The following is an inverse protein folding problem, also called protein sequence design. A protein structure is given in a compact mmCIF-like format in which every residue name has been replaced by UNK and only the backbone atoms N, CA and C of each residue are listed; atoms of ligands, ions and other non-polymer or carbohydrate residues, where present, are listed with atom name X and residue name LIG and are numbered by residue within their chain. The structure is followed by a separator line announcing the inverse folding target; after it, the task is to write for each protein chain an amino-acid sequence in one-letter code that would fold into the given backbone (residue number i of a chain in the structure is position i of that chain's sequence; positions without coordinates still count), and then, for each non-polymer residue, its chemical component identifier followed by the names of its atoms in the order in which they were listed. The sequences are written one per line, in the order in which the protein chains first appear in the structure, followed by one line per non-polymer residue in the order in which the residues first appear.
data_IF_463110907734
#
_entry.id   IF_463110907734
#
_cell.length_a   1.000
_cell.length_b   1.000
_cell.length_c   1.000
_cell.angle_alpha   90.00
_cell.angle_beta   90.00
_cell.angle_gamma   90.00
#
_symmetry.space_group_name_H-M   'P 1'
#
loop_
_entity.id
_entity.type
_entity.pdbx_description
1 polymer ?
#
# COMPACT_ATOMS: atom_id res chain seq x y z
N UNK A 1 -19.12 -20.43 47.29
CA UNK A 1 -20.60 -20.79 47.70
C UNK A 1 -21.26 -18.79 47.69
N UNK A 2 -22.31 -19.07 46.75
CA UNK A 2 -23.29 -18.08 47.46
C UNK A 2 -23.56 -17.09 46.20
N UNK A 3 -23.99 -17.50 45.68
CA UNK A 3 -24.85 -16.78 44.33
C UNK A 3 -26.41 -16.37 45.13
N UNK A 4 -27.37 -15.60 44.46
CA UNK A 4 -27.43 -14.31 43.80
C UNK A 4 -28.14 -13.51 44.58
N UNK A 5 -28.31 -12.11 44.05
CA UNK A 5 -29.82 -11.49 43.60
C UNK A 5 -30.26 -10.48 42.65
N UNK A 6 -30.93 -10.38 42.02
CA UNK A 6 -31.52 -9.54 40.68
C UNK A 6 -31.80 -8.00 41.26
N UNK A 7 -31.95 -7.16 40.01
CA UNK A 7 -32.09 -5.79 40.32
C UNK A 7 -33.60 -5.50 40.33
N UNK A 8 -34.30 -4.33 41.16
CA UNK A 8 -36.10 -4.07 41.20
C UNK A 8 -35.65 -2.46 40.51
N UNK A 9 -36.35 -2.20 40.33
CA UNK A 9 -37.23 -0.55 39.64
C UNK A 9 -36.43 0.54 39.53
N UNK A 10 -36.90 1.42 38.92
CA UNK A 10 -38.43 2.14 38.62
C UNK A 10 -37.93 3.28 37.82
N UNK A 11 -38.39 3.73 36.42
CA UNK A 11 -39.86 4.71 35.85
C UNK A 11 -38.31 6.00 36.00
N UNK A 12 -39.02 7.03 34.95
CA UNK A 12 -40.45 7.49 34.28
C UNK A 12 -39.90 8.02 33.01
N UNK A 13 -40.62 7.76 31.92
CA UNK A 13 -41.66 8.49 31.11
C UNK A 13 -40.99 10.04 30.66
N UNK A 14 -41.84 10.14 29.08
CA UNK A 14 -42.76 9.92 28.99
C UNK A 14 -43.05 10.75 27.09
N UNK A 15 -43.60 10.39 26.18
CA UNK A 15 -44.77 10.81 25.52
C UNK A 15 -45.05 10.03 24.51
N UNK A 16 -46.42 9.08 23.97
CA UNK A 16 -47.53 9.66 23.61
C UNK A 16 -47.58 9.92 22.27
N UNK A 17 -48.33 9.36 21.20
CA UNK A 17 -49.78 9.08 21.08
C UNK A 17 -49.98 8.40 19.83
N UNK A 18 -50.90 7.50 19.57
CA UNK A 18 -52.07 7.68 19.91
C UNK A 18 -53.10 7.16 18.83
N UNK A 19 -53.81 6.24 19.58
CA UNK A 19 -54.81 5.09 18.62
C UNK A 19 -54.78 3.54 18.17
N UNK A 20 -55.08 2.63 19.54
CA UNK A 20 -56.38 2.70 19.18
C UNK A 20 -57.35 1.73 18.53
N UNK A 21 -57.16 0.56 18.19
CA UNK A 21 -58.74 -0.16 19.28
C UNK A 21 -58.19 -1.81 19.39
N UNK A 22 -58.54 -1.62 20.96
CA UNK A 22 -59.00 -2.90 21.34
C UNK A 22 -59.27 -3.92 20.71
N UNK A 23 -59.63 -5.62 21.13
CA UNK A 23 -60.24 -6.59 21.39
C UNK A 23 -59.92 -7.83 22.08
N UNK A 24 -60.00 -7.96 23.31
CA UNK A 24 -59.93 -9.34 23.43
C UNK A 24 -61.10 -10.11 22.67
N UNK A 25 -60.77 -11.33 21.92
CA UNK A 25 -61.55 -12.51 21.67
C UNK A 25 -61.19 -13.86 21.79
N UNK A 26 -61.36 -14.45 23.46
CA UNK A 26 -61.78 -15.67 23.29
C UNK A 26 -63.26 -15.69 22.37
N UNK A 27 -62.90 -16.20 21.74
CA UNK A 27 -63.87 -16.86 20.32
C UNK A 27 -63.61 -18.28 19.22
N UNK A 28 -63.85 -19.44 20.02
CA UNK A 28 -64.34 -20.30 19.07
C UNK A 28 -63.33 -20.27 18.08
N UNK A 29 -62.97 -22.38 18.30
CA UNK A 29 -62.26 -22.56 16.48
C UNK A 29 -63.64 -22.37 15.30
N UNK A 30 -63.53 -21.51 14.75
CA UNK A 30 -64.41 -21.46 13.57
C UNK A 30 -63.80 -22.56 12.54
N UNK A 31 -64.30 -23.11 11.71
CA UNK A 31 -63.14 -24.29 10.72
C UNK A 31 -63.14 -23.61 9.76
N UNK A 32 -62.34 -22.97 9.33
CA UNK A 32 -61.76 -21.80 8.15
C UNK A 32 -62.28 -23.01 7.07
N UNK A 33 -62.55 -22.01 6.43
CA UNK A 33 -63.28 -22.87 4.69
C UNK A 33 -61.96 -23.44 4.00
N UNK A 34 -61.89 -24.47 2.88
CA UNK A 34 -60.78 -25.23 2.42
C UNK A 34 -60.81 -24.39 1.50
N UNK A 35 -60.86 -23.16 0.77
CA UNK A 35 -60.38 -22.62 0.20
C UNK A 35 -59.49 -21.04 0.93
N UNK A 36 -59.87 -20.61 2.13
CA UNK A 36 -58.92 -19.81 2.91
C UNK A 36 -57.95 -20.52 3.93
N UNK A 37 -58.29 -21.72 4.24
CA UNK A 37 -56.72 -22.92 4.37
C UNK A 37 -55.77 -22.44 3.31
N UNK A 38 -56.29 -23.33 2.21
CA UNK A 38 -55.80 -23.29 0.95
C UNK A 38 -54.88 -21.64 0.97
N UNK A 39 -55.53 -20.63 0.56
CA UNK A 39 -54.39 -19.37 0.90
C UNK A 39 -53.37 -19.07 1.92
N UNK A 40 -53.82 -18.99 3.05
CA UNK A 40 -53.15 -19.29 4.28
C UNK A 40 -51.85 -19.85 3.98
N UNK A 41 -52.16 -21.18 3.58
CA UNK A 41 -50.86 -22.17 3.19
C UNK A 41 -50.01 -21.58 2.11
N UNK A 42 -51.00 -21.24 0.98
CA UNK A 42 -49.87 -20.88 -0.15
C UNK A 42 -48.69 -19.23 0.85
N UNK A 43 -49.52 -18.53 1.34
CA UNK A 43 -49.14 -17.54 2.13
C UNK A 43 -48.26 -17.93 3.27
N UNK A 44 -48.48 -19.21 3.80
CA UNK A 44 -47.29 -19.84 4.30
C UNK A 44 -45.98 -20.21 3.37
N UNK A 45 -46.03 -21.00 2.74
CA UNK A 45 -45.19 -21.11 1.37
C UNK A 45 -44.66 -20.10 0.84
N UNK A 46 -45.42 -19.05 0.47
CA UNK A 46 -43.92 -18.04 -0.29
C UNK A 46 -43.05 -17.62 1.08
N UNK A 47 -43.57 -17.27 2.34
CA UNK A 47 -43.01 -17.13 3.83
C UNK A 47 -41.66 -17.76 3.73
N UNK A 48 -42.02 -18.95 3.86
CA UNK A 48 -40.73 -20.33 3.99
C UNK A 48 -39.89 -20.02 2.94
N UNK A 49 -40.43 -19.97 1.33
CA UNK A 49 -39.27 -19.63 0.67
C UNK A 49 -38.60 -18.48 0.48
N UNK A 50 -39.16 -17.39 0.79
CA UNK A 50 -38.87 -16.06 1.25
C UNK A 50 -37.67 -16.07 2.12
N UNK A 51 -37.81 -16.74 3.83
CA UNK A 51 -36.84 -17.03 4.71
C UNK A 51 -35.67 -18.05 4.52
N UNK A 52 -35.97 -18.75 2.98
CA UNK A 52 -35.37 -20.00 2.84
C UNK A 52 -34.13 -19.51 1.83
N UNK A 53 -35.03 -18.40 0.98
CA UNK A 53 -33.99 -17.61 0.04
C UNK A 53 -33.52 -16.92 0.73
N UNK A 54 -33.56 -15.81 1.43
CA UNK A 54 -32.46 -15.12 2.60
C UNK A 54 -31.85 -15.81 2.98
N UNK A 55 -32.16 -16.96 3.95
CA UNK A 55 -31.08 -17.46 4.41
C UNK A 55 -29.99 -17.88 3.62
N UNK A 56 -30.37 -18.86 2.55
CA UNK A 56 -29.35 -18.89 1.28
C UNK A 56 -28.48 -17.85 0.84
N UNK A 57 -29.17 -16.38 1.13
CA UNK A 57 -28.39 -15.82 0.38
C UNK A 57 -27.29 -15.06 1.63
N UNK A 58 -27.60 -15.02 2.63
CA UNK A 58 -27.08 -14.59 3.94
C UNK A 58 -25.75 -15.65 4.15
N UNK A 59 -26.01 -17.13 4.12
CA UNK A 59 -24.75 -17.86 3.72
C UNK A 59 -23.44 -17.21 2.96
N UNK A 60 -24.67 -16.99 1.50
CA UNK A 60 -23.59 -16.99 0.68
C UNK A 60 -22.66 -15.69 0.72
N UNK A 61 -23.37 -14.83 1.12
CA UNK A 61 -22.99 -13.45 1.41
C UNK A 61 -21.91 -13.95 2.29
N UNK A 62 -22.39 -14.35 3.51
CA UNK A 62 -21.05 -14.37 5.00
C UNK A 62 -19.74 -14.99 4.29
N UNK A 63 -19.83 -16.24 3.09
CA UNK A 63 -18.93 -17.05 2.65
C UNK A 63 -17.97 -16.26 1.96
N UNK A 64 -18.70 -15.33 1.26
CA UNK A 64 -18.17 -14.23 0.28
C UNK A 64 -17.34 -13.22 0.68
N UNK A 65 -17.80 -12.59 2.07
CA UNK A 65 -17.19 -11.87 2.68
C UNK A 65 -15.83 -12.44 3.45
N UNK A 66 -16.23 -13.47 4.15
CA UNK A 66 -15.02 -14.49 4.77
C UNK A 66 -13.46 -14.74 3.14
N UNK A 67 -13.93 -14.85 2.05
CA UNK A 67 -12.91 -14.86 1.04
C UNK A 67 -12.56 -13.80 0.24
N UNK A 68 -13.14 -12.60 1.15
CA UNK A 68 -12.78 -11.08 0.47
C UNK A 68 -11.36 -11.24 0.99
N UNK A 69 -10.10 -11.36 0.55
CA UNK A 69 -8.47 -10.98 1.24
C UNK A 69 -8.25 -9.70 0.85
N UNK A 70 -7.55 -8.73 1.38
CA UNK A 70 -7.17 -7.62 1.51
C UNK A 70 -6.71 -7.02 0.12
N UNK A 71 -5.73 -8.06 -0.77
CA UNK A 71 -5.70 -7.52 -2.34
C UNK A 71 -6.81 -7.46 -2.83
N UNK A 72 -7.66 -8.13 -2.91
CA UNK A 72 -9.00 -8.22 -3.57
C UNK A 72 -10.42 -7.26 -2.91
N UNK A 73 -10.18 -6.73 -1.65
CA UNK A 73 -10.63 -5.70 -1.56
C UNK A 73 -9.85 -4.24 -2.10
N UNK A 74 -8.63 -4.48 -2.11
CA UNK A 74 -8.35 -3.30 -2.71
C UNK A 74 -8.55 -3.14 -4.29
N UNK A 75 -8.41 -4.55 -4.86
CA UNK A 75 -9.09 -4.69 -6.19
C UNK A 75 -10.65 -3.85 -6.47
N UNK A 76 -10.94 -4.30 -5.98
CA UNK A 76 -12.86 -4.14 -5.40
C UNK A 76 -12.85 -2.45 -5.50
N UNK A 77 -12.50 -1.92 -4.38
CA UNK A 77 -12.25 -0.42 -3.98
C UNK A 77 -12.12 0.45 -5.33
N UNK A 78 -10.61 -0.18 -5.95
CA UNK A 78 -10.16 0.74 -7.20
C UNK A 78 -11.30 0.50 -8.54
N UNK A 79 -12.13 -0.58 -8.54
CA UNK A 79 -13.14 -0.60 -9.34
C UNK A 79 -14.34 0.11 -8.88
N UNK A 80 -14.77 0.11 -7.66
CA UNK A 80 -15.45 1.41 -7.01
C UNK A 80 -15.51 2.94 -7.64
N UNK A 81 -13.98 3.25 -7.01
CA UNK A 81 -13.31 4.35 -7.45
C UNK A 81 -13.38 4.84 -8.78
N UNK A 82 -12.82 3.51 -10.00
CA UNK A 82 -13.20 3.86 -10.97
C UNK A 82 -14.57 4.54 -12.00
N UNK A 83 -15.85 3.02 -11.03
CA UNK A 83 -17.17 3.77 -11.69
C UNK A 83 -17.86 5.00 -11.01
N UNK A 84 -16.99 5.30 -9.72
CA UNK A 84 -17.43 6.76 -9.40
C UNK A 84 -16.95 7.84 -10.17
N UNK A 85 -15.37 7.76 -10.75
CA UNK A 85 -14.88 8.68 -11.67
C UNK A 85 -15.46 8.55 -13.02
N UNK A 86 -16.13 7.48 -13.33
CA UNK A 86 -16.59 7.41 -14.97
C UNK A 86 -17.75 8.09 -15.01
N UNK A 87 -18.95 8.10 -13.23
CA UNK A 87 -19.97 8.36 -13.47
C UNK A 87 -20.33 9.36 -13.42
N UNK A 88 -19.27 10.34 -12.57
CA UNK A 88 -19.10 11.71 -12.04
C UNK A 88 -18.74 12.52 -13.77
N UNK A 89 -18.08 11.67 -14.47
CA UNK A 89 -17.72 12.08 -15.75
C UNK A 89 -18.81 12.19 -16.49
N UNK A 90 -19.79 11.09 -16.40
CA UNK A 90 -21.04 11.27 -17.52
C UNK A 90 -21.98 12.46 -16.85
N UNK A 91 -21.96 12.37 -15.30
CA UNK A 91 -23.01 13.48 -14.93
C UNK A 91 -22.29 14.93 -15.33
N UNK A 92 -21.15 14.93 -15.65
CA UNK A 92 -20.42 16.46 -15.70
C UNK A 92 -20.31 16.35 -17.27
N UNK A 93 -20.06 15.82 -18.27
CA UNK A 93 -20.67 15.52 -19.84
C UNK A 93 -22.31 16.04 -19.90
N UNK A 94 -23.09 15.46 -19.45
CA UNK A 94 -24.92 16.01 -19.66
C UNK A 94 -25.06 17.32 -18.88
N UNK A 95 -23.95 17.95 -18.20
CA UNK A 95 -24.15 19.46 -17.87
C UNK A 95 -23.63 20.24 -18.57
N UNK A 96 -22.86 19.52 -19.07
CA UNK A 96 -21.71 20.48 -20.33
C UNK A 96 -20.69 21.36 -19.37
N UNK A 97 -20.11 20.44 -18.38
CA UNK A 97 -18.69 20.91 -17.03
C UNK A 97 -17.62 20.73 -17.79
N UNK A 98 -16.86 21.18 -17.46
CA UNK A 98 -15.12 20.93 -18.05
C UNK A 98 -14.82 20.26 -16.63
N UNK A 99 -14.61 19.18 -16.46
CA UNK A 99 -13.88 18.47 -15.28
C UNK A 99 -13.18 18.86 -14.66
N UNK A 100 -12.19 19.06 -15.85
CA UNK A 100 -10.48 19.01 -15.98
C UNK A 100 -9.85 20.11 -15.37
N UNK A 101 -11.19 21.81 -15.83
CA UNK A 101 -10.79 22.80 -15.28
C UNK A 101 -11.24 22.72 -14.15
N UNK A 102 -12.32 21.96 -13.37
CA UNK A 102 -12.95 22.17 -11.58
C UNK A 102 -11.44 21.27 -10.94
N UNK A 103 -10.89 20.37 -11.35
CA UNK A 103 -9.76 19.44 -10.98
C UNK A 103 -8.62 20.17 -10.74
N UNK A 104 -8.03 21.57 -12.03
CA UNK A 104 -7.23 22.18 -12.08
C UNK A 104 -7.12 23.41 -11.03
N UNK A 105 -8.40 23.65 -10.73
CA UNK A 105 -8.95 24.91 -9.68
C UNK A 105 -8.29 24.30 -8.20
N UNK A 106 -8.89 22.97 -7.98
CA UNK A 106 -8.19 22.19 -6.46
C UNK A 106 -6.53 22.13 -6.42
N UNK A 107 -5.82 22.31 -7.17
CA UNK A 107 -4.20 22.15 -7.67
C UNK A 107 -3.98 23.34 -6.88
N UNK A 108 -3.15 22.93 -5.63
CA UNK A 108 -2.25 24.41 -5.01
C UNK A 108 -1.27 24.70 -5.89
N UNK A 109 -0.63 25.94 -5.68
CA UNK A 109 0.83 25.83 -6.47
C UNK A 109 1.96 25.01 -5.71
N UNK A 110 2.13 25.10 -4.41
CA UNK A 110 2.79 24.13 -3.65
C UNK A 110 2.79 22.69 -3.78
N UNK A 111 1.47 21.96 -4.44
CA UNK A 111 1.11 20.78 -5.03
C UNK A 111 1.73 20.51 -6.17
N UNK A 112 1.54 21.48 -6.91
CA UNK A 112 1.96 21.00 -8.49
C UNK A 112 3.48 21.10 -8.65
N UNK A 113 3.82 21.79 -7.90
CA UNK A 113 5.37 22.25 -7.47
C UNK A 113 5.90 20.98 -7.08
N UNK A 114 5.83 20.13 -5.97
CA UNK A 114 6.15 19.02 -5.78
C UNK A 114 5.59 17.93 -6.81
N UNK A 115 4.50 18.27 -7.35
CA UNK A 115 3.97 17.24 -8.27
C UNK A 115 5.11 17.36 -9.84
N UNK A 116 5.65 18.43 -10.02
CA UNK A 116 6.68 18.56 -10.99
C UNK A 116 7.29 17.76 -11.04
N UNK A 117 8.44 18.08 -9.43
CA UNK A 117 9.66 16.79 -9.23
C UNK A 117 9.21 15.77 -8.93
N UNK A 118 8.33 15.39 -8.33
CA UNK A 118 8.39 13.97 -8.46
C UNK A 118 8.44 13.35 -9.81
N UNK A 119 7.57 14.26 -10.89
CA UNK A 119 7.55 14.02 -12.38
C UNK A 119 8.97 13.76 -12.80
N UNK A 120 10.09 14.94 -12.84
CA UNK A 120 11.75 15.32 -13.01
C UNK A 120 12.22 14.32 -12.42
N UNK A 121 11.71 13.89 -11.18
CA UNK A 121 12.66 12.30 -10.42
C UNK A 121 12.34 11.17 -11.08
N UNK A 122 11.20 10.85 -11.30
CA UNK A 122 10.64 10.08 -12.39
C UNK A 122 11.05 10.30 -13.75
N UNK A 123 11.14 10.72 -14.74
CA UNK A 123 12.19 11.07 -15.43
C UNK A 123 13.54 10.95 -15.50
N UNK A 124 14.09 11.29 -14.81
CA UNK A 124 15.50 11.06 -14.17
C UNK A 124 15.78 9.75 -13.83
N UNK A 125 14.87 8.83 -13.36
CA UNK A 125 15.07 7.42 -12.77
C UNK A 125 14.61 6.45 -14.21
N UNK A 126 14.17 6.70 -15.16
CA UNK A 126 13.66 6.20 -16.07
C UNK A 126 14.85 5.87 -17.28
N UNK A 127 16.06 6.45 -17.18
CA UNK A 127 17.08 5.90 -17.61
C UNK A 127 17.59 4.78 -17.14
N UNK A 128 17.53 3.82 -17.88
CA UNK A 128 17.86 2.48 -17.65
C UNK A 128 19.30 2.46 -18.48
N UNK A 129 19.91 2.84 -19.13
CA UNK A 129 21.15 2.83 -20.18
C UNK A 129 21.80 2.57 -19.19
N UNK A 130 22.74 2.17 -19.53
CA UNK A 130 24.34 1.86 -18.60
C UNK A 130 25.44 2.74 -19.99
N UNK A 131 26.13 3.13 -18.40
CA UNK A 131 26.92 4.32 -19.19
C UNK A 131 28.37 3.65 -18.58
N UNK A 132 28.29 4.42 -16.78
CA UNK A 132 29.39 3.48 -16.22
C UNK A 132 29.40 2.94 -15.18
N UNK A 133 29.95 2.46 -14.27
CA UNK A 133 30.31 1.64 -13.07
C UNK A 133 29.93 2.78 -11.79
N UNK A 134 30.45 3.79 -12.37
CA UNK A 134 30.34 4.89 -11.05
C UNK A 134 28.91 5.66 -11.10
N UNK A 135 28.13 5.64 -12.17
CA UNK A 135 26.94 6.13 -12.46
C UNK A 135 25.62 5.04 -11.97
N UNK A 136 26.27 3.83 -12.04
CA UNK A 136 25.24 2.66 -11.94
C UNK A 136 25.46 2.32 -9.98
N UNK A 137 26.90 2.18 -9.40
CA UNK A 137 27.02 2.49 -7.99
C UNK A 137 26.06 3.79 -7.60
N UNK A 138 26.19 5.15 -7.86
CA UNK A 138 25.51 5.79 -7.59
C UNK A 138 24.18 6.14 -7.61
N UNK A 139 23.49 5.61 -8.60
CA UNK A 139 22.10 5.20 -9.05
C UNK A 139 21.45 4.16 -8.18
N UNK A 140 22.53 3.08 -7.97
CA UNK A 140 21.92 1.91 -6.58
C UNK A 140 21.63 2.88 -5.39
N UNK A 141 23.03 3.10 -5.05
CA UNK A 141 22.93 4.17 -3.56
C UNK A 141 21.84 5.14 -2.97
N UNK A 142 21.85 5.90 -4.62
CA UNK A 142 20.61 6.51 -4.50
C UNK A 142 19.37 6.12 -4.07
N UNK A 143 18.73 5.17 -4.90
CA UNK A 143 17.83 4.26 -4.46
C UNK A 143 17.70 3.63 -3.21
N UNK A 144 18.51 3.13 -2.67
CA UNK A 144 18.70 2.36 -1.19
C UNK A 144 18.60 3.67 0.14
N UNK A 145 18.86 4.93 -0.23
CA UNK A 145 18.80 5.84 0.40
C UNK A 145 17.08 6.29 0.41
N UNK A 146 16.35 5.82 -0.59
CA UNK A 146 14.75 5.82 -1.06
C UNK A 146 13.89 4.88 0.31
N UNK A 147 14.84 3.74 0.48
CA UNK A 147 14.93 2.40 1.08
C UNK A 147 15.15 2.89 2.78
N UNK A 148 15.57 3.41 2.89
CA UNK A 148 16.49 3.80 4.06
C UNK A 148 15.53 4.45 5.15
N UNK A 149 14.95 3.33 6.25
CA UNK A 149 14.18 4.30 7.04
C UNK A 149 14.71 4.21 8.80
N UNK A 150 15.51 5.93 8.73
CA UNK A 150 16.28 5.81 10.31
C UNK A 150 15.05 5.56 11.35
N UNK A 151 15.79 5.09 12.56
CA UNK A 151 15.52 4.73 13.50
C UNK A 151 15.87 6.05 14.28
N UNK A 152 14.54 7.49 14.21
CA UNK A 152 14.19 8.50 14.91
C UNK A 152 14.28 8.84 16.29
N UNK A 153 13.90 7.60 17.35
CA UNK A 153 13.98 7.59 18.67
C UNK A 153 15.12 6.97 19.44
N UNK A 154 15.83 5.84 18.94
CA UNK A 154 17.23 5.82 18.91
C UNK A 154 17.87 7.09 18.60
N UNK A 155 17.82 7.47 17.41
CA UNK A 155 18.58 8.73 17.72
C UNK A 155 18.80 9.88 18.41
N UNK A 156 17.45 10.71 18.49
CA UNK A 156 17.02 11.12 19.67
C UNK A 156 17.28 10.70 20.84
N UNK A 157 17.41 9.94 21.61
CA UNK A 157 17.64 9.82 22.66
C UNK A 157 19.39 9.51 22.86
N UNK A 158 20.08 9.73 21.81
CA UNK A 158 21.18 10.04 21.96
C UNK A 158 21.58 11.02 21.91
N UNK A 159 21.08 12.47 21.22
CA UNK A 159 21.18 13.77 21.18
C UNK A 159 20.19 14.52 21.90
N UNK A 160 20.17 13.86 23.33
CA UNK A 160 19.51 13.79 24.44
C UNK A 160 20.42 14.04 25.10
N UNK A 161 21.36 12.66 25.55
CA UNK A 161 22.41 12.43 26.16
C UNK A 161 23.70 13.87 25.85
N UNK A 162 23.82 13.69 24.45
CA UNK A 162 24.74 14.88 24.36
C UNK A 162 24.65 15.92 24.46
N UNK A 163 23.11 16.66 24.27
CA UNK A 163 23.00 17.82 24.77
C UNK A 163 22.84 18.01 25.98
N UNK A 164 22.70 16.96 26.74
CA UNK A 164 22.56 17.00 28.38
C UNK A 164 20.55 17.32 28.67
N UNK A 165 20.04 16.86 27.90
CA UNK A 165 18.34 17.32 27.70
C UNK A 165 18.00 16.09 28.60
N UNK A 166 16.85 15.87 29.61
CA UNK A 166 16.02 15.06 30.17
C UNK A 166 15.83 13.61 29.26
N UNK A 167 15.87 12.42 29.43
CA UNK A 167 14.97 11.21 28.51
C UNK A 167 13.71 11.48 28.05
N UNK A 168 13.68 11.53 26.72
CA UNK A 168 12.17 11.77 26.46
C UNK A 168 11.84 13.32 25.76
N UNK A 169 12.76 14.52 25.85
CA UNK A 169 12.72 15.61 25.80
C UNK A 169 12.49 15.94 24.15
N UNK A 170 12.61 15.28 23.05
CA UNK A 170 13.09 15.52 21.97
C UNK A 170 12.01 14.59 21.18
N UNK A 171 11.68 13.63 21.90
CA UNK A 171 10.19 12.64 21.27
C UNK A 171 8.60 13.25 21.84
N UNK A 172 8.62 14.11 22.96
CA UNK A 172 7.38 14.48 22.74
C UNK A 172 7.28 16.08 21.81
N UNK A 173 6.55 15.93 20.98
CA UNK A 173 6.41 17.57 20.25
C UNK A 173 6.28 18.59 20.73
N UNK A 174 7.07 19.72 20.24
CA UNK A 174 6.89 21.19 20.50
C UNK A 174 5.71 21.40 21.33
N UNK A 175 5.49 21.60 22.22
CA UNK A 175 4.72 22.03 23.21
C UNK A 175 4.75 23.78 23.09
N UNK A 176 4.45 24.49 22.63
CA UNK A 176 4.49 25.92 22.08
C UNK A 176 4.45 26.73 23.45
N UNK A 177 3.86 26.24 24.48
CA UNK A 177 3.35 27.16 25.87
C UNK A 177 4.68 26.49 27.05
N UNK A 178 5.64 26.12 26.89
CA UNK A 178 6.80 26.30 26.95
C UNK A 178 7.74 27.08 26.67
N UNK A 179 8.05 28.66 26.76
CA UNK A 179 8.95 29.49 26.49
C UNK A 179 10.07 28.82 25.75
N UNK A 180 10.71 28.90 24.02
CA UNK A 180 11.92 28.56 23.60
C UNK A 180 13.14 29.75 24.36
N UNK A 181 13.78 29.05 25.61
CA UNK A 181 14.61 29.71 26.20
C UNK A 181 15.66 28.84 24.93
N UNK A 182 15.92 29.86 23.23
CA UNK A 182 17.54 29.23 22.67
C UNK A 182 18.62 29.72 23.48
N UNK A 183 18.83 28.87 24.94
CA UNK A 183 20.22 29.26 25.39
C UNK A 183 21.10 27.51 24.49
N UNK A 184 21.80 28.29 24.18
CA UNK A 184 22.84 27.28 24.02
C UNK A 184 23.07 26.38 24.83
N UNK A 185 23.10 24.91 25.12
CA UNK A 185 23.20 24.46 25.88
C UNK A 185 24.25 23.76 25.98
N UNK A 186 25.35 24.18 26.75
CA UNK A 186 27.15 23.88 26.16
C UNK A 186 26.68 22.66 27.88
N UNK A 187 27.66 21.28 26.90
CA UNK A 187 27.64 20.27 27.75
C UNK A 187 28.32 20.36 29.15
N UNK A 188 27.66 20.77 30.18
CA UNK A 188 27.91 21.36 31.94
C UNK A 188 28.38 19.64 32.20
N UNK A 189 28.89 18.68 31.76
CA UNK A 189 29.62 17.76 32.38
C UNK A 189 30.14 16.82 31.14
N UNK A 190 31.65 16.26 32.11
CA UNK A 190 32.43 15.57 31.69
C UNK A 190 31.70 14.62 30.70
N UNK A 191 31.21 14.08 31.39
CA UNK A 191 30.26 12.82 30.39
C UNK A 191 29.48 13.17 29.49
N UNK A 192 28.86 14.26 29.73
CA UNK A 192 27.88 15.15 28.43
C UNK A 192 29.06 15.57 27.32
N UNK A 193 30.28 15.74 27.67
CA UNK A 193 30.84 16.57 26.71
C UNK A 193 31.81 15.62 25.69
N UNK A 194 32.10 14.40 26.58
CA UNK A 194 31.89 12.97 25.58
C UNK A 194 31.64 12.27 24.82
N UNK A 195 30.05 12.64 25.41
CA UNK A 195 28.90 12.31 24.52
C UNK A 195 28.75 12.97 23.52
N UNK A 196 28.58 14.30 23.48
CA UNK A 196 28.76 15.70 22.37
C UNK A 196 30.14 15.15 21.75
N UNK A 197 30.79 14.92 21.76
CA UNK A 197 32.34 14.96 20.54
C UNK A 197 32.31 12.87 20.82
N UNK A 198 30.70 12.42 21.24
CA UNK A 198 30.73 11.08 20.31
C UNK A 198 29.71 11.15 19.38
N UNK A 199 28.71 12.24 19.62
CA UNK A 199 28.04 11.95 18.51
C UNK A 199 28.07 13.24 17.36
N UNK A 200 29.02 13.95 17.19
CA UNK A 200 29.05 15.39 16.50
C UNK A 200 30.92 14.83 16.86
N UNK A 201 31.29 13.79 15.64
CA UNK A 201 32.85 13.43 15.71
C UNK A 201 32.66 14.24 14.34
N UNK A 202 34.37 14.67 14.73
CA UNK A 202 34.90 15.14 13.21
C UNK A 202 36.07 14.70 12.99
N UNK A 203 36.65 14.59 11.55
CA UNK A 203 37.93 14.31 11.24
C UNK A 203 39.02 14.19 12.43
N UNK A 204 39.29 14.83 13.33
CA UNK A 204 40.07 15.38 14.44
C UNK A 204 39.57 14.03 15.40
N UNK A 205 38.54 13.45 15.47
CA UNK A 205 37.77 12.77 17.09
C UNK A 205 39.22 11.66 16.62
N UNK A 206 39.65 11.14 18.21
CA UNK A 206 40.50 10.00 18.40
C UNK A 206 40.01 8.63 18.63
N UNK A 207 38.02 9.37 18.83
CA UNK A 207 37.11 7.99 19.08
C UNK A 207 37.30 7.10 18.28
N UNK A 208 37.72 5.99 18.18
CA UNK A 208 37.44 5.16 16.52
C UNK A 208 37.59 3.24 17.21
N UNK A 209 36.63 2.79 16.70
CA UNK A 209 36.70 1.34 17.23
C UNK A 209 35.41 1.04 17.80
N UNK A 210 35.09 2.21 18.67
CA UNK A 210 34.58 1.58 20.05
C UNK A 210 32.87 1.25 19.79
N UNK A 211 32.28 1.70 18.42
CA UNK A 211 30.86 1.12 18.32
C UNK A 211 30.90 -0.46 18.61
N UNK A 212 29.70 -0.66 19.36
CA UNK A 212 29.29 -2.40 19.50
C UNK A 212 28.38 -2.02 18.72
N UNK A 213 27.23 -2.32 17.59
CA UNK A 213 25.95 -2.36 17.07
C UNK A 213 25.16 -3.31 17.92
N UNK A 214 23.99 -2.85 18.07
CA UNK A 214 23.09 -4.34 18.49
C UNK A 214 22.54 -5.57 17.47
N UNK A 215 22.23 -6.16 17.97
CA UNK A 215 22.27 -7.64 16.98
C UNK A 215 20.95 -7.29 15.91
N UNK A 216 19.81 -6.41 16.30
CA UNK A 216 19.02 -6.16 15.63
C UNK A 216 19.62 -4.95 14.24
N UNK A 217 20.58 -4.43 14.83
CA UNK A 217 21.34 -3.29 13.80
C UNK A 217 21.76 -4.27 12.27
N UNK A 218 22.54 -5.09 13.20
CA UNK A 218 23.48 -6.13 12.31
C UNK A 218 22.33 -7.05 11.49
N UNK A 219 21.23 -7.27 12.00
CA UNK A 219 20.24 -8.33 11.50
C UNK A 219 19.52 -7.12 9.95
N UNK A 220 19.16 -6.09 10.53
CA UNK A 220 18.81 -4.95 9.44
C UNK A 220 19.99 -5.42 8.07
N UNK A 221 21.01 -4.84 8.00
CA UNK A 221 22.23 -4.64 7.56
C UNK A 221 22.17 -6.16 7.12
N UNK A 222 22.40 -7.04 7.71
CA UNK A 222 22.56 -8.70 7.18
C UNK A 222 21.10 -8.82 5.85
N UNK A 223 20.09 -8.48 6.46
CA UNK A 223 18.68 -8.63 5.71
C UNK A 223 18.88 -7.30 4.18
N UNK A 224 19.32 -6.50 4.27
CA UNK A 224 19.43 -5.75 3.13
C UNK A 224 20.38 -6.55 2.15
N UNK A 225 21.69 -6.57 2.43
CA UNK A 225 22.82 -7.36 1.78
C UNK A 225 21.86 -8.59 1.12
N UNK A 226 21.49 -9.48 1.55
CA UNK A 226 19.98 -11.05 1.25
C UNK A 226 19.73 -10.06 -0.02
N UNK A 227 18.85 -9.23 -0.07
CA UNK A 227 17.64 -8.36 -0.90
C UNK A 227 18.61 -7.94 -1.91
N UNK A 228 19.73 -7.60 -1.92
CA UNK A 228 20.73 -6.95 -3.04
C UNK A 228 21.50 -8.00 -3.29
N UNK A 229 22.04 -8.87 -3.27
CA UNK A 229 22.41 -10.40 -3.92
C UNK A 229 21.08 -10.91 -4.68
N UNK A 230 20.14 -10.70 -4.29
CA UNK A 230 18.44 -11.61 -4.95
C UNK A 230 18.30 -10.23 -5.96
N UNK A 231 18.55 -9.62 -6.34
CA UNK A 231 18.18 -8.34 -7.17
C UNK A 231 19.56 -8.28 -7.92
N UNK A 232 20.58 -8.71 -7.58
CA UNK A 232 21.63 -8.68 -8.96
C UNK A 232 21.31 -10.22 -9.53
N UNK A 233 21.11 -11.29 -8.95
CA UNK A 233 20.68 -12.49 -9.11
C UNK A 233 19.64 -12.68 -10.58
N UNK A 234 18.88 -11.24 -10.22
CA UNK A 234 17.66 -11.31 -11.53
C UNK A 234 17.47 -10.13 -12.03
N UNK A 235 18.96 -9.83 -12.19
CA UNK A 235 19.63 -8.71 -13.16
C UNK A 235 19.31 -8.91 -14.77
N UNK A 236 19.75 -10.28 -15.12
CA UNK A 236 19.76 -10.92 -15.92
C UNK A 236 18.18 -11.71 -16.27
N UNK A 237 17.47 -11.51 -16.89
CA UNK A 237 16.23 -12.28 -16.59
C UNK A 237 16.54 -12.94 -18.43
N UNK A 238 15.98 -14.11 -18.46
CA UNK A 238 15.33 -15.01 -19.71
C UNK A 238 14.38 -14.52 -20.71
N UNK A 239 13.94 -14.22 -21.97
CA UNK A 239 13.13 -13.75 -22.37
C UNK A 239 12.54 -14.59 -22.87
N UNK A 240 10.97 -14.48 -22.78
CA UNK A 240 10.22 -16.09 -23.40
C UNK A 240 9.92 -15.64 -24.16
N UNK A 241 10.28 -15.13 -25.22
CA UNK A 241 10.09 -15.00 -26.90
C UNK A 241 11.98 -15.53 -27.43
N UNK A 242 12.31 -16.35 -26.98
CA UNK A 242 13.58 -17.26 -27.17
C UNK A 242 13.15 -18.97 -28.04
N UNK A 243 12.18 -19.27 -27.36
CA UNK A 243 11.52 -20.29 -27.90
C UNK A 243 10.83 -20.63 -29.00
N UNK A 244 10.21 -19.49 -29.69
CA UNK A 244 8.87 -19.51 -30.43
C UNK A 244 9.61 -19.15 -31.94
N UNK A 245 10.79 -19.37 -32.51
CA UNK A 245 11.42 -18.85 -33.58
C UNK A 245 12.62 -20.38 -34.04
N UNK A 246 12.74 -20.07 -35.29
CA UNK A 246 13.69 -21.25 -35.95
C UNK A 246 14.88 -20.83 -35.30
N UNK A 247 15.17 -22.55 -34.78
CA UNK A 247 16.79 -22.57 -33.98
C UNK A 247 17.74 -22.59 -35.26
N UNK A 248 18.48 -21.68 -35.31
CA UNK A 248 19.85 -21.23 -35.87
C UNK A 248 20.73 -21.76 -35.63
N UNK A 249 20.50 -22.41 -34.00
CA UNK A 249 22.04 -23.05 -33.64
C UNK A 249 22.08 -24.58 -33.32
N UNK A 250 22.98 -24.90 -33.27
CA UNK A 250 23.64 -26.80 -32.15
C UNK A 250 23.54 -26.37 -30.80
N UNK A 251 24.33 -25.77 -30.59
CA UNK A 251 24.61 -25.80 -28.97
C UNK A 251 24.23 -24.20 -28.20
N UNK A 252 24.63 -24.67 -26.84
CA UNK A 252 23.99 -23.19 -26.36
C UNK A 252 25.03 -21.75 -26.52
N UNK A 253 26.26 -22.21 -26.75
CA UNK A 253 27.13 -21.09 -26.93
C UNK A 253 27.13 -20.92 -28.41
N UNK A 254 26.68 -21.41 -29.20
CA UNK A 254 26.19 -21.00 -30.35
C UNK A 254 24.95 -20.14 -30.59
N UNK A 255 24.04 -20.72 -29.25
CA UNK A 255 22.79 -19.68 -29.66
C UNK A 255 23.38 -18.27 -28.94
N UNK A 256 24.22 -18.27 -27.90
CA UNK A 256 24.59 -16.93 -27.55
C UNK A 256 25.24 -16.15 -28.51
N UNK A 257 25.89 -16.79 -29.26
CA UNK A 257 26.96 -16.26 -30.34
C UNK A 257 26.03 -15.48 -31.41
N UNK A 258 24.93 -16.37 -31.76
CA UNK A 258 24.07 -15.94 -32.98
C UNK A 258 23.53 -14.68 -32.31
N UNK A 259 22.78 -14.27 -31.03
CA UNK A 259 22.42 -13.70 -30.51
C UNK A 259 22.66 -12.40 -30.10
N UNK A 260 24.43 -12.78 -30.59
CA UNK A 260 25.20 -11.55 -29.87
C UNK A 260 25.49 -10.83 -31.59
N UNK A 261 25.70 -11.74 -32.68
CA UNK A 261 25.28 -11.05 -34.03
C UNK A 261 24.11 -10.27 -34.20
N UNK A 262 23.11 -10.64 -34.01
CA UNK A 262 21.75 -10.46 -34.55
C UNK A 262 21.28 -9.09 -33.72
N UNK A 263 22.12 -8.86 -32.52
CA UNK A 263 21.80 -7.24 -32.17
C UNK A 263 23.08 -6.46 -32.67
N UNK A 264 24.02 -6.59 -32.91
CA UNK A 264 24.59 -5.73 -33.93
C UNK A 264 24.64 -5.64 -35.83
N UNK A 265 24.20 -7.15 -35.95
CA UNK A 265 24.70 -6.77 -37.68
C UNK A 265 22.68 -7.50 -38.47
N UNK A 266 21.75 -7.70 -37.18
CA UNK A 266 20.04 -7.56 -37.77
C UNK A 266 19.47 -6.36 -38.52
N UNK A 267 20.00 -4.92 -38.08
CA UNK A 267 19.84 -4.04 -38.32
C UNK A 267 20.13 -3.64 -39.86
N UNK A 268 21.09 -4.22 -40.39
CA UNK A 268 21.97 -4.29 -41.96
C UNK A 268 21.89 -5.26 -42.61
N UNK A 269 21.22 -6.48 -42.03
CA UNK A 269 21.21 -7.52 -42.70
C UNK A 269 19.48 -8.15 -42.47
N UNK A 270 18.50 -6.83 -42.82
CA UNK A 270 16.92 -7.66 -42.77
C UNK A 270 16.44 -7.91 -43.77
N UNK A 271 17.03 -6.60 -45.09
CA UNK A 271 16.95 -7.74 -46.32
C UNK A 271 17.45 -8.80 -46.88
N UNK A 272 18.21 -9.48 -46.83
CA UNK A 272 18.72 -10.46 -47.02
C UNK A 272 18.13 -11.57 -46.42
N UNK A 273 17.71 -11.28 -45.17
CA UNK A 273 17.03 -12.44 -44.38
C UNK A 273 15.51 -12.75 -44.99
N UNK A 274 14.88 -11.33 -45.44
CA UNK A 274 13.76 -11.02 -45.94
C UNK A 274 13.58 -12.15 -47.12
N UNK A 275 14.86 -11.76 -48.23
CA UNK A 275 15.06 -12.14 -49.36
C UNK A 275 15.26 -13.96 -49.42
N UNK A 276 15.51 -14.55 -48.08
CA UNK A 276 15.99 -16.11 -47.82
C UNK A 276 14.55 -16.39 -47.59
N UNK A 277 13.63 -15.47 -46.68
CA UNK A 277 12.45 -16.42 -46.38
C UNK A 277 11.30 -16.33 -47.51
N UNK A 278 11.39 -14.70 -48.20
CA UNK A 278 10.77 -14.88 -49.90
C UNK A 278 11.58 -16.07 -50.72
N UNK A 279 12.12 -16.66 -50.42
CA UNK A 279 13.16 -17.84 -51.35
C UNK A 279 14.30 -17.16 -52.49
N UNK A 280 14.80 -16.60 -52.30
CA UNK A 280 15.83 -16.08 -53.00
C UNK A 280 15.61 -15.26 -54.58
N UNK A 281 14.20 -14.59 -55.05
CA UNK A 281 14.57 -13.97 -55.91
C UNK A 281 15.33 -12.76 -55.83
N UNK A 282 16.11 -12.71 -56.60
CA UNK A 282 16.84 -11.52 -57.15
C UNK A 282 16.00 -10.53 -57.48
#
# INVERSE_FOLDING_TARGET
MGNPEKPSDAVVGAEGEGATTEVESTKEKSTMTMEERKAKLDALRKKMHASSKANRQSLVEESARQKINAREAARLERQRALAETLRTKADAEERGEDIERAKNWEYTIEENDEWEKKLARKKRRADFEFHDDAHAARRRYKKDLDHLKPDLEAYNRQKEIALGLGPGSLITGFNPTQGASSSQLLPTSQQQQLAAENLYRDANTLIYGDNKPTEEAIDRVVGKINRDVDKKSKFSRKRNNEEEGDITYINEHNRVFNKKIARYYDKYTAEIRASFERGTAL
#
